data_IF_095382971054
#
_entry.id   IF_095382971054
#
_cell.length_a   1.000
_cell.length_b   1.000
_cell.length_c   1.000
_cell.angle_alpha   90.00
_cell.angle_beta   90.00
_cell.angle_gamma   90.00
#
_symmetry.space_group_name_H-M   'P 1'
#
loop_
_entity.id
_entity.type
_entity.pdbx_description
1 polymer ?
#
# COMPACT_ATOMS: atom_id res chain seq x y z
N UNK A 1 23.68 -20.65 14.35
CA UNK A 1 22.30 -21.51 13.49
C UNK A 1 21.35 -20.88 14.64
N UNK A 2 20.54 -19.99 14.16
CA UNK A 2 19.61 -19.52 15.11
C UNK A 2 18.31 -19.14 13.93
N UNK A 3 17.38 -20.70 13.50
CA UNK A 3 16.05 -20.12 13.02
C UNK A 3 15.01 -19.35 13.79
N UNK A 4 14.63 -18.26 13.15
CA UNK A 4 13.93 -17.13 13.39
C UNK A 4 12.72 -18.06 13.55
N UNK A 5 11.93 -18.31 14.40
CA UNK A 5 10.42 -19.12 14.32
C UNK A 5 9.55 -18.27 13.59
N UNK A 6 9.47 -18.07 12.10
CA UNK A 6 8.82 -17.29 11.27
C UNK A 6 7.47 -18.04 11.21
N UNK A 7 6.52 -17.38 12.48
CA UNK A 7 5.33 -17.46 12.96
C UNK A 7 4.25 -17.42 11.79
N UNK A 8 4.26 -18.34 11.37
CA UNK A 8 3.12 -18.15 9.83
C UNK A 8 1.46 -17.94 10.47
N UNK A 9 1.81 -16.20 10.68
CA UNK A 9 0.23 -15.21 10.70
C UNK A 9 -0.70 -15.18 9.30
N UNK A 10 -0.97 -16.65 9.62
CA UNK A 10 -2.58 -16.98 9.12
C UNK A 10 -3.47 -16.48 8.77
N UNK A 11 -3.97 -15.23 9.56
CA UNK A 11 -4.63 -14.46 9.67
C UNK A 11 -4.55 -13.12 9.92
N UNK A 12 -3.27 -12.84 9.44
CA UNK A 12 -2.48 -11.06 9.74
C UNK A 12 -3.30 -10.22 9.60
N UNK A 13 -3.11 -9.21 10.35
CA UNK A 13 -4.32 -7.91 10.37
C UNK A 13 -3.08 -6.28 10.67
N UNK A 14 -3.57 -5.57 10.21
CA UNK A 14 -2.44 -4.07 10.84
C UNK A 14 -4.06 -2.94 10.82
N UNK A 15 -3.52 -2.62 11.79
CA UNK A 15 -4.14 -1.19 12.02
C UNK A 15 -3.49 0.17 11.32
N UNK A 16 -4.57 0.79 10.63
CA UNK A 16 -4.34 2.11 9.90
C UNK A 16 -4.57 3.34 10.33
N UNK A 17 -4.55 4.06 10.61
CA UNK A 17 -5.44 5.51 10.99
C UNK A 17 -6.35 6.01 9.31
N UNK A 18 -7.25 6.50 9.89
CA UNK A 18 -8.40 7.25 8.56
C UNK A 18 -7.40 8.31 8.29
N UNK A 19 -8.04 8.65 7.06
CA UNK A 19 -8.63 8.04 5.98
C UNK A 19 -7.61 6.66 4.77
N UNK A 20 -6.65 6.48 5.05
CA UNK A 20 -5.85 5.85 4.38
C UNK A 20 -6.28 4.16 4.74
N UNK A 21 -6.88 3.81 5.82
CA UNK A 21 -7.20 2.67 5.93
C UNK A 21 -8.14 2.06 4.76
N UNK A 22 -9.64 3.00 5.04
CA UNK A 22 -11.10 3.19 3.94
C UNK A 22 -10.15 3.28 2.92
N UNK A 23 -9.22 4.14 2.21
CA UNK A 23 -8.52 3.69 0.99
C UNK A 23 -7.97 3.24 0.58
N UNK A 24 -7.43 2.34 1.50
CA UNK A 24 -6.38 0.98 0.76
C UNK A 24 -7.54 -0.12 0.41
N UNK A 25 -8.90 -0.63 1.20
CA UNK A 25 -9.54 -1.21 1.10
C UNK A 25 -10.20 -0.73 -0.12
N UNK A 26 -10.63 0.35 -0.37
CA UNK A 26 -11.26 0.71 -1.87
C UNK A 26 -10.51 0.52 -2.96
N UNK A 27 -9.19 0.48 -2.67
CA UNK A 27 -8.00 0.08 -3.82
C UNK A 27 -7.56 1.68 -4.77
N UNK A 28 -8.15 2.58 -3.64
CA UNK A 28 -7.83 4.41 -4.15
C UNK A 28 -5.53 4.20 -3.76
N UNK A 29 -5.67 3.85 -2.33
CA UNK A 29 -4.33 3.81 -2.27
C UNK A 29 -4.19 2.09 -2.52
N UNK A 30 -2.65 2.37 -2.93
CA UNK A 30 -1.96 0.78 -3.20
C UNK A 30 -0.66 0.46 -2.54
N UNK A 31 -0.35 1.45 -1.89
CA UNK A 31 1.56 1.36 -1.59
C UNK A 31 0.90 1.68 -0.04
N UNK A 32 1.40 0.50 1.30
CA UNK A 32 1.24 1.01 2.70
C UNK A 32 2.65 1.41 2.92
N UNK A 33 2.94 2.58 3.93
CA UNK A 33 4.17 3.12 3.84
C UNK A 33 4.74 2.61 5.41
N UNK A 34 5.82 1.68 5.27
CA UNK A 34 6.44 2.07 6.77
C UNK A 34 8.08 2.26 6.88
N UNK A 35 8.62 2.67 8.31
CA UNK A 35 9.68 2.39 8.95
C UNK A 35 10.34 1.00 8.81
N UNK A 36 9.94 0.17 8.60
CA UNK A 36 10.22 -1.36 8.98
C UNK A 36 9.55 -2.48 7.63
N UNK A 37 10.52 -3.38 6.83
CA UNK A 37 9.38 -4.38 6.17
C UNK A 37 8.35 -5.14 6.15
N UNK A 38 7.91 -5.50 5.30
CA UNK A 38 6.47 -6.23 5.66
C UNK A 38 6.93 -7.71 5.70
N UNK A 39 6.56 -8.21 6.93
CA UNK A 39 7.03 -9.48 7.68
C UNK A 39 6.50 -10.30 7.01
N UNK A 40 5.30 -10.59 6.00
CA UNK A 40 4.03 -11.67 5.25
C UNK A 40 4.11 -10.97 3.97
N UNK A 41 4.08 -11.86 3.03
CA UNK A 41 3.23 -11.82 1.84
C UNK A 41 1.72 -12.47 1.85
N UNK A 42 1.25 -12.35 1.40
CA UNK A 42 -0.39 -12.74 0.85
C UNK A 42 -1.23 -11.57 1.94
N UNK A 43 -2.63 -12.41 1.94
CA UNK A 43 -3.94 -11.55 2.79
C UNK A 43 -3.38 -11.16 4.19
N UNK A 44 -3.72 -9.88 4.05
CA UNK A 44 -3.19 -8.69 5.40
C UNK A 44 -5.07 -7.77 5.63
N UNK A 45 -5.23 -8.39 6.68
CA UNK A 45 -6.91 -7.45 7.28
C UNK A 45 -6.59 -6.16 7.34
N UNK A 46 -7.41 -5.06 7.24
CA UNK A 46 -7.10 -3.69 7.56
C UNK A 46 -7.99 -3.47 8.65
N UNK A 47 -7.90 -2.94 9.80
CA UNK A 47 -8.35 -2.11 10.88
C UNK A 47 -8.20 -0.89 10.75
N UNK A 48 -9.31 0.02 11.05
CA UNK A 48 -9.19 1.75 11.26
C UNK A 48 -9.15 1.53 12.34
N UNK A 49 -8.07 2.36 12.49
CA UNK A 49 -7.91 3.12 14.11
C UNK A 49 -8.91 4.12 14.56
N UNK A 50 -8.97 3.99 15.96
CA UNK A 50 -10.16 4.72 16.74
C UNK A 50 -10.17 5.94 16.39
N UNK A 51 -9.45 6.35 16.45
CA UNK A 51 -8.58 8.51 15.77
C UNK A 51 -9.87 8.38 15.07
N UNK A 52 -10.63 9.61 15.32
CA UNK A 52 -11.39 10.15 14.39
C UNK A 52 -10.89 11.49 13.41
N UNK A 53 -10.85 10.99 11.80
CA UNK A 53 -10.23 11.64 11.34
C UNK A 53 -10.89 13.14 11.25
N UNK A 54 -9.63 14.12 10.83
CA UNK A 54 -9.98 15.24 10.42
C UNK A 54 -10.88 15.11 9.44
N UNK A 55 -11.98 16.49 9.17
CA UNK A 55 -12.39 16.52 7.59
C UNK A 55 -11.54 17.46 6.44
N UNK A 56 -10.64 17.96 7.27
CA UNK A 56 -9.70 18.81 6.64
C UNK A 56 -8.89 17.57 5.96
N UNK A 57 -8.28 16.55 6.76
CA UNK A 57 -7.41 15.71 6.24
C UNK A 57 -8.08 14.70 5.46
N UNK A 58 -9.28 14.42 5.45
CA UNK A 58 -10.14 13.99 4.73
C UNK A 58 -10.06 14.08 3.30
N UNK A 59 -10.27 15.76 2.97
CA UNK A 59 -10.64 16.49 2.05
C UNK A 59 -9.20 16.19 1.02
N UNK A 60 -8.27 16.81 1.78
CA UNK A 60 -6.91 16.84 1.31
C UNK A 60 -6.66 15.66 0.78
N UNK A 61 -6.44 14.10 1.22
CA UNK A 61 -6.53 13.03 0.83
C UNK A 61 -6.89 12.42 -0.17
N UNK A 62 -8.71 13.32 -0.38
CA UNK A 62 -9.28 12.57 -1.74
C UNK A 62 -8.69 13.73 -2.71
N UNK A 63 -8.19 15.28 -2.40
CA UNK A 63 -7.71 15.75 -3.41
C UNK A 63 -6.24 15.41 -3.83
N UNK A 64 -5.75 14.68 -3.42
CA UNK A 64 -4.36 14.33 -3.21
C UNK A 64 -4.87 12.80 -4.46
N UNK A 65 -5.64 12.68 -3.82
CA UNK A 65 -5.87 11.00 -5.32
C UNK A 65 -6.15 11.11 -6.43
N UNK A 66 -7.33 12.26 -6.35
CA UNK A 66 -7.62 12.86 -7.25
C UNK A 66 -6.97 12.99 -8.44
N UNK A 67 -5.77 14.12 -8.15
CA UNK A 67 -4.26 14.84 -8.56
C UNK A 67 -4.09 13.55 -9.27
N UNK A 68 -3.45 12.54 -8.10
CA UNK A 68 -2.74 10.97 -9.06
C UNK A 68 -3.54 11.14 -9.74
N UNK A 69 -4.59 9.97 -9.96
CA UNK A 69 -5.43 9.53 -10.78
C UNK A 69 -5.73 10.17 -12.23
N UNK A 70 -5.81 11.67 -12.16
CA UNK A 70 -6.14 12.64 -13.18
C UNK A 70 -4.54 12.46 -14.00
N UNK A 71 -3.59 12.00 -13.77
CA UNK A 71 -2.00 12.15 -14.58
C UNK A 71 -2.70 10.99 -15.35
N UNK A 72 -3.65 9.95 -15.18
CA UNK A 72 -3.49 9.07 -15.65
C UNK A 72 -5.29 9.10 -16.85
N UNK A 73 -5.59 10.17 -16.51
CA UNK A 73 -6.92 10.45 -17.39
C UNK A 73 -7.81 10.24 -16.40
N UNK A 74 -8.43 9.32 -15.63
CA UNK A 74 -8.88 9.06 -14.39
C UNK A 74 -9.91 10.45 -13.62
N UNK A 75 -10.87 10.82 -14.18
CA UNK A 75 -11.18 11.84 -13.48
C UNK A 75 -12.68 11.73 -12.61
N UNK A 76 -12.86 10.67 -12.51
CA UNK A 76 -14.64 10.20 -11.68
C UNK A 76 -14.03 8.98 -11.11
N UNK A 77 -13.27 9.13 -9.66
CA UNK A 77 -13.02 8.81 -8.89
C UNK A 77 -13.76 8.92 -7.77
N UNK A 78 -13.92 7.75 -7.43
CA UNK A 78 -15.35 7.71 -6.22
C UNK A 78 -14.70 7.38 -5.11
N UNK A 79 -14.70 8.04 -3.94
CA UNK A 79 -14.45 7.94 -2.78
C UNK A 79 -15.53 7.45 -2.05
N UNK A 80 -14.88 6.32 -0.32
CA UNK A 80 -15.92 5.90 0.54
C UNK A 80 -16.84 7.17 1.00
N UNK A 81 -17.66 7.24 1.26
CA UNK A 81 -18.99 8.04 1.85
C UNK A 81 -18.63 7.81 3.16
N UNK A 82 -18.31 6.98 3.90
CA UNK A 82 -17.72 7.13 5.51
C UNK A 82 -16.50 6.54 6.08
N UNK A 83 -15.66 6.69 6.59
CA UNK A 83 -14.94 6.62 7.38
C UNK A 83 -14.88 6.02 9.06
N UNK A 84 -15.03 4.69 8.82
CA UNK A 84 -15.42 4.03 10.06
C UNK A 84 -14.21 4.03 10.95
N UNK A 85 -14.32 3.97 12.41
CA UNK A 85 -13.12 3.86 13.31
C UNK A 85 -13.55 2.72 14.37
N UNK A 86 -12.26 2.10 14.71
CA UNK A 86 -12.46 0.84 16.05
C UNK A 86 -12.96 -0.27 15.19
N UNK A 87 -12.51 -0.35 13.62
CA UNK A 87 -13.61 -1.76 13.29
C UNK A 87 -12.51 -2.25 12.22
N UNK A 88 -12.75 -3.26 12.18
CA UNK A 88 -12.44 -4.02 10.92
C UNK A 88 -13.15 -3.47 9.53
N UNK A 89 -12.28 -3.34 8.75
CA UNK A 89 -12.69 -2.82 7.12
C UNK A 89 -12.79 -3.26 5.98
N UNK A 90 -11.83 -4.53 5.82
CA UNK A 90 -11.54 -5.22 4.52
C UNK A 90 -10.28 -5.70 4.62
N UNK A 91 -9.65 -6.54 3.45
CA UNK A 91 -8.54 -6.67 2.99
C UNK A 91 -7.74 -6.06 2.13
N UNK A 92 -6.58 -6.85 1.94
CA UNK A 92 -5.56 -6.41 0.65
C UNK A 92 -4.62 -7.74 0.64
N UNK A 93 -4.08 -8.01 -0.76
CA UNK A 93 -3.07 -8.76 -0.69
C UNK A 93 -1.58 -7.84 -0.52
N UNK A 94 -0.50 -8.68 0.17
CA UNK A 94 0.44 -7.48 0.14
C UNK A 94 1.47 -8.46 -1.04
N UNK A 95 1.65 -7.94 -2.08
CA UNK A 95 2.32 -8.70 -2.74
C UNK A 95 3.89 -8.59 -3.04
N UNK A 96 4.23 -7.27 -2.54
CA UNK A 96 5.70 -6.71 -2.42
C UNK A 96 6.28 -5.89 -1.44
N UNK A 97 7.55 -5.41 -1.03
CA UNK A 97 7.97 -4.27 -0.30
C UNK A 97 9.13 -4.02 -1.12
N UNK A 98 9.38 -2.73 -1.24
CA UNK A 98 10.33 -2.51 -1.99
C UNK A 98 11.30 -0.89 -0.91
N UNK A 99 12.04 -1.05 -0.86
CA UNK A 99 12.80 0.23 -0.09
C UNK A 99 13.10 1.19 -0.70
N UNK A 100 12.51 2.49 -0.05
CA UNK A 100 12.61 3.53 -1.19
C UNK A 100 14.12 4.31 -2.02
N UNK A 101 14.94 4.01 -1.35
CA UNK A 101 15.92 3.77 -1.80
C UNK A 101 16.49 3.18 -2.72
N UNK A 102 15.67 2.09 -3.65
CA UNK A 102 16.24 1.17 -4.48
C UNK A 102 14.97 1.89 -5.29
N UNK A 103 14.26 2.45 -5.51
CA UNK A 103 13.64 2.92 -6.42
C UNK A 103 13.90 3.49 -7.58
N UNK A 104 15.67 3.84 -7.80
CA UNK A 104 16.17 4.64 -8.82
C UNK A 104 16.34 2.96 -9.87
N UNK A 105 15.95 2.20 -9.28
CA UNK A 105 15.87 0.54 -10.54
C UNK A 105 14.58 0.15 -11.02
N UNK A 106 13.93 0.94 -10.80
CA UNK A 106 12.18 1.28 -11.27
C UNK A 106 12.08 2.57 -11.82
N UNK A 107 12.57 3.12 -12.17
CA UNK A 107 12.54 4.13 -13.61
C UNK A 107 11.72 3.71 -14.83
N UNK A 108 11.57 2.29 -15.11
CA UNK A 108 11.21 2.06 -16.47
C UNK A 108 10.08 1.65 -16.28
N UNK A 109 9.03 1.14 -15.56
CA UNK A 109 7.98 0.63 -15.05
C UNK A 109 6.77 1.72 -14.94
N UNK A 110 6.13 2.18 -16.17
CA UNK A 110 5.28 2.97 -16.34
C UNK A 110 4.14 2.75 -14.90
N UNK A 111 3.60 1.97 -14.52
CA UNK A 111 2.71 1.59 -13.67
C UNK A 111 3.35 2.32 -12.12
N UNK A 112 4.51 2.11 -11.65
CA UNK A 112 5.12 2.81 -10.46
C UNK A 112 5.01 4.07 -10.20
N UNK A 113 4.78 4.90 -11.05
CA UNK A 113 5.06 6.53 -11.19
C UNK A 113 4.07 7.04 -9.33
N UNK A 114 3.08 6.39 -9.94
CA UNK A 114 1.92 6.62 -8.77
C UNK A 114 2.70 5.90 -7.51
N UNK A 115 3.26 4.59 -7.44
CA UNK A 115 4.09 4.02 -6.17
C UNK A 115 5.31 5.19 -5.35
N UNK A 116 5.77 5.88 -6.11
CA UNK A 116 6.65 6.59 -5.76
C UNK A 116 5.93 7.97 -5.22
N UNK A 117 5.15 8.80 -5.45
CA UNK A 117 3.67 9.87 -5.00
C UNK A 117 3.43 9.20 -3.84
N UNK A 118 2.63 8.03 -3.65
CA UNK A 118 2.07 7.52 -2.58
C UNK A 118 3.15 6.65 -1.17
N UNK A 119 4.23 6.36 -1.69
CA UNK A 119 5.22 5.59 -0.76
C UNK A 119 6.55 6.88 -0.46
N UNK A 120 5.81 7.20 0.70
CA UNK A 120 6.80 8.52 1.66
C UNK A 120 7.99 7.89 2.63
N UNK A 121 7.43 6.74 3.28
CA UNK A 121 8.19 5.88 4.57
C UNK A 121 9.44 4.80 3.85
N UNK A 122 10.75 4.23 4.49
CA UNK A 122 11.45 3.77 4.06
C UNK A 122 11.36 2.07 3.34
N UNK A 123 9.84 1.37 3.44
CA UNK A 123 9.52 0.80 3.19
C UNK A 123 8.45 1.03 2.95
N UNK A 124 8.19 0.39 1.28
CA UNK A 124 6.78 0.42 0.45
C UNK A 124 6.04 -0.66 0.61
N UNK A 125 5.26 -1.19 1.08
CA UNK A 125 4.36 -3.06 1.31
C UNK A 125 3.11 -2.61 -0.34
N UNK A 126 3.63 -3.31 -1.06
CA UNK A 126 2.88 -2.84 -2.32
C UNK A 126 1.45 -3.85 -2.32
N UNK A 127 0.46 -3.45 -2.25
CA UNK A 127 -1.11 -3.97 -1.90
C UNK A 127 -1.97 -4.12 -3.45
N UNK A 128 -2.24 -4.62 -3.13
CA UNK A 128 -2.97 -5.70 -4.59
C UNK A 128 -4.79 -6.07 -4.29
N UNK A 129 -5.19 -6.45 -4.97
CA UNK A 129 -6.88 -7.48 -5.18
C UNK A 129 -7.40 -6.40 -3.60
N UNK A 130 -7.69 -5.35 -3.19
CA UNK A 130 -8.88 -4.99 -2.60
C UNK A 130 -9.98 -5.58 -2.30
N UNK A 131 -10.49 -6.01 -1.20
CA UNK A 131 -11.73 -6.25 -0.76
C UNK A 131 -12.16 -5.63 0.54
N UNK A 132 -13.21 -4.96 0.69
CA UNK A 132 -14.06 -4.67 1.91
C UNK A 132 -14.97 -5.54 2.27
N UNK A 133 -15.10 -5.21 3.67
CA UNK A 133 -16.30 -5.84 4.22
C UNK A 133 -17.38 -4.68 3.77
N UNK A 134 -18.78 -5.66 3.78
CA UNK A 134 -20.11 -5.23 3.72
C UNK A 134 -20.36 -4.12 4.89
N UNK A 135 -20.05 -4.64 6.22
CA UNK A 135 -20.83 -4.53 7.21
C UNK A 135 -19.29 -4.48 7.87
N UNK A 136 -18.43 -3.50 8.38
CA UNK A 136 -17.47 -3.26 9.23
C UNK A 136 -17.69 -4.02 10.34
N UNK A 137 -16.55 -4.78 10.74
CA UNK A 137 -16.84 -5.78 11.90
C UNK A 137 -15.96 -4.73 12.90
N UNK A 138 -16.85 -4.61 14.40
CA UNK A 138 -16.23 -4.10 15.59
C UNK A 138 -15.44 -4.77 16.53
N UNK A 139 -13.95 -4.14 16.56
CA UNK A 139 -12.58 -4.71 16.66
C UNK A 139 -11.65 -3.97 17.72
N UNK A 140 -10.70 -4.37 18.61
CA UNK A 140 -9.73 -3.77 18.88
C UNK A 140 -8.73 -3.60 18.20
N UNK A 141 -8.24 -2.38 17.62
CA UNK A 141 -6.62 -3.14 17.05
C UNK A 141 -5.87 -2.99 17.73
N UNK A 142 -4.75 -3.63 17.18
CA UNK A 142 -3.06 -3.58 18.13
C UNK A 142 -1.99 -2.70 17.03
N UNK A 143 -0.96 -2.72 18.19
CA UNK A 143 0.46 -2.22 17.77
C UNK A 143 0.97 -3.48 16.23
N UNK A 144 1.74 -2.95 15.31
CA UNK A 144 2.54 -3.73 14.41
C UNK A 144 1.11 -4.83 14.00
N UNK A 145 1.97 -5.50 13.13
CA UNK A 145 1.36 -6.62 12.80
C UNK A 145 0.96 -7.97 14.22
N UNK A 146 -0.21 -7.77 13.94
CA UNK A 146 -1.26 -9.05 14.80
C UNK A 146 -2.28 -9.77 14.36
N UNK A 147 -2.41 -11.33 14.96
CA UNK A 147 -3.41 -12.14 14.46
C UNK A 147 -5.33 -11.71 14.88
N UNK A 148 -6.01 -11.89 13.77
CA UNK A 148 -7.36 -11.41 14.14
C UNK A 148 -7.55 -13.16 15.08
N UNK A 149 -8.84 -12.41 15.88
CA UNK A 149 -9.59 -13.97 16.23
C UNK A 149 -9.72 -15.09 15.30
N UNK A 150 -10.07 -16.45 15.75
CA UNK A 150 -10.83 -17.08 14.37
C UNK A 150 -12.15 -16.76 14.28
N UNK A 151 -13.11 -16.85 15.37
CA UNK A 151 -14.48 -16.14 14.67
C UNK A 151 -14.70 -14.90 14.30
N UNK A 152 -13.96 -14.08 14.34
CA UNK A 152 -13.56 -12.57 14.10
C UNK A 152 -13.87 -12.62 12.53
N UNK A 153 -12.70 -13.71 12.36
CA UNK A 153 -12.23 -13.91 10.37
C UNK A 153 -13.18 -14.30 10.18
N UNK A 154 -13.38 -15.81 10.68
CA UNK A 154 -14.59 -16.30 10.11
C UNK A 154 -16.10 -15.63 9.90
N UNK A 155 -16.44 -14.87 10.20
CA UNK A 155 -17.62 -13.80 9.99
C UNK A 155 -16.79 -13.18 9.15
N UNK A 156 -15.74 -12.22 8.98
CA UNK A 156 -15.43 -10.70 7.84
C UNK A 156 -15.18 -11.78 6.05
N UNK A 157 -14.35 -12.86 6.46
CA UNK A 157 -14.51 -13.45 5.12
C UNK A 157 -16.65 -13.40 4.92
N UNK A 158 -17.42 -14.07 5.64
CA UNK A 158 -18.45 -14.37 5.09
C UNK A 158 -19.06 -13.22 4.30
N UNK A 159 -18.48 -11.82 5.16
CA UNK A 159 -19.20 -10.19 3.89
C UNK A 159 -18.53 -9.69 3.58
N UNK A 160 -16.83 -10.09 3.02
CA UNK A 160 -15.97 -9.55 2.27
C UNK A 160 -16.65 -9.39 0.92
N UNK A 161 -16.08 -8.55 0.46
CA UNK A 161 -16.87 -8.35 -1.33
C UNK A 161 -15.64 -7.50 -1.87
N UNK A 162 -15.29 -8.34 -2.92
CA UNK A 162 -14.01 -7.97 -4.18
C UNK A 162 -14.67 -6.12 -4.59
N UNK A 163 -13.60 -5.29 -4.64
CA UNK A 163 -13.78 -3.55 -5.15
C UNK A 163 -13.15 -3.75 -6.57
N UNK A 164 -14.11 -3.42 -7.19
CA UNK A 164 -14.12 -3.04 -8.54
C UNK A 164 -12.72 -1.80 -8.71
N UNK A 165 -11.60 -1.92 -8.49
CA UNK A 165 -10.64 -0.73 -8.81
C UNK A 165 -10.96 0.27 -9.78
N UNK A 166 -10.97 1.20 -9.75
CA UNK A 166 -10.68 2.49 -11.10
C UNK A 166 -9.86 1.74 -11.66
N UNK A 167 -8.32 1.64 -11.39
CA UNK A 167 -7.39 1.17 -11.97
C UNK A 167 -7.04 0.29 -10.99
N UNK A 168 -7.24 -1.24 -11.34
CA UNK A 168 -6.71 -2.66 -10.72
C UNK A 168 -5.17 -2.78 -11.54
N UNK A 169 -4.16 -2.41 -10.49
CA UNK A 169 -2.83 -2.62 -10.71
C UNK A 169 -2.14 -4.11 -10.42
N UNK A 170 -1.46 -4.42 -10.93
CA UNK A 170 -0.60 -5.81 -11.05
C UNK A 170 1.09 -5.38 -11.02
N UNK A 171 1.33 -5.26 -9.90
CA UNK A 171 3.03 -5.05 -9.92
C UNK A 171 3.37 -6.11 -9.98
N UNK A 172 4.47 -5.25 -11.13
CA UNK A 172 5.57 -6.52 -11.97
C UNK A 172 6.60 -6.75 -11.11
N UNK A 173 7.13 -7.62 -10.33
CA UNK A 173 7.74 -7.80 -9.22
C UNK A 173 8.85 -8.93 -10.09
N UNK A 174 9.86 -8.19 -9.72
CA UNK A 174 11.22 -8.96 -10.19
C UNK A 174 11.72 -10.55 -9.66
N UNK A 175 10.82 -10.96 -8.77
CA UNK A 175 10.69 -12.92 -8.99
C UNK A 175 9.56 -12.58 -7.52
N UNK A 176 8.67 -13.81 -7.86
CA UNK A 176 7.49 -13.88 -7.06
C UNK A 176 8.08 -14.53 -5.63
N UNK A 177 9.14 -15.14 -5.67
CA UNK A 177 10.10 -15.95 -4.25
C UNK A 177 10.80 -14.78 -3.68
N UNK A 178 11.45 -13.78 -4.64
CA UNK A 178 12.11 -12.64 -3.83
C UNK A 178 12.03 -11.25 -4.29
N UNK A 179 11.52 -10.72 -3.06
CA UNK A 179 11.58 -9.17 -2.99
C UNK A 179 13.08 -8.16 -2.73
N UNK A 180 13.31 -8.89 -2.46
CA UNK A 180 15.25 -8.90 -1.45
C UNK A 180 16.54 -8.63 -2.94
N UNK A 181 16.23 -9.59 -3.77
CA UNK A 181 17.48 -9.16 -4.91
C UNK A 181 16.75 -8.38 -6.19
N UNK A 182 17.23 -7.39 -5.69
CA UNK A 182 17.67 -6.73 -7.37
C UNK A 182 19.00 -6.98 -7.90
N UNK A 183 18.80 -8.11 -8.25
CA UNK A 183 20.24 -8.80 -9.30
C UNK A 183 19.99 -7.80 -10.19
N UNK A 184 20.87 -7.09 -10.66
CA UNK A 184 21.02 -6.43 -11.87
C UNK A 184 21.52 -7.54 -12.70
N UNK A 185 20.73 -7.82 -14.03
CA UNK A 185 21.18 -8.93 -15.45
C UNK A 185 20.17 -10.03 -15.93
N UNK A 186 18.70 -10.01 -15.70
CA UNK A 186 17.51 -10.66 -16.28
C UNK A 186 16.56 -9.90 -17.07
N UNK A 187 17.21 -8.90 -17.50
CA UNK A 187 16.45 -8.40 -19.31
C UNK A 187 17.28 -8.69 -20.12
N UNK A 188 16.97 -10.09 -21.15
CA UNK A 188 17.46 -10.23 -22.01
C UNK A 188 17.30 -8.80 -22.87
N UNK A 189 18.86 -8.96 -23.44
CA UNK A 189 19.29 -7.66 -24.60
C UNK A 189 17.45 -7.38 -26.06
N UNK A 190 17.46 -5.95 -25.60
CA UNK A 190 17.47 -5.25 -26.86
C UNK A 190 17.53 -3.62 -26.36
N UNK A 191 18.35 -2.88 -27.54
CA UNK A 191 17.96 -1.18 -27.55
C UNK A 191 19.22 -0.57 -26.81
N UNK A 192 19.91 -0.60 -27.17
CA UNK A 192 21.02 1.24 -27.56
C UNK A 192 20.87 2.17 -26.57
N UNK A 193 21.86 2.23 -26.15
CA UNK A 193 22.46 3.17 -25.72
C UNK A 193 21.80 4.73 -26.42
N UNK A 194 21.17 5.66 -24.82
CA UNK A 194 20.93 7.33 -25.36
C UNK A 194 21.77 8.04 -24.08
N UNK A 195 22.68 9.12 -24.18
CA UNK A 195 23.65 10.14 -23.19
C UNK A 195 23.07 9.87 -22.24
N UNK A 196 24.16 10.48 -20.75
CA UNK A 196 23.76 10.84 -19.98
C UNK A 196 23.46 12.74 -19.04
N UNK A 197 23.01 12.80 -20.81
CA UNK A 197 23.26 14.43 -20.20
C UNK A 197 21.98 15.45 -19.82
N UNK A 198 20.66 14.62 -19.45
CA UNK A 198 19.91 15.28 -18.91
C UNK A 198 19.51 15.01 -17.27
N UNK A 199 20.64 14.78 -16.27
CA UNK A 199 20.26 14.34 -14.98
C UNK A 199 20.86 15.55 -14.42
N UNK A 200 20.99 16.47 -14.69
CA UNK A 200 21.32 17.85 -13.67
C UNK A 200 19.99 18.99 -13.31
N UNK A 201 18.82 18.76 -13.89
CA UNK A 201 18.17 19.80 -13.00
C UNK A 201 17.24 19.13 -12.52
N UNK A 202 17.01 19.53 -11.37
CA UNK A 202 15.83 19.01 -10.16
C UNK A 202 16.55 18.54 -8.61
N UNK A 203 17.74 18.87 -8.56
CA UNK A 203 18.94 19.44 -7.03
C UNK A 203 18.38 20.66 -6.64
N UNK A 204 17.28 20.33 -5.70
CA UNK A 204 17.49 21.37 -4.79
C UNK A 204 16.55 20.80 -3.95
N UNK A 205 17.22 20.62 -1.99
CA UNK A 205 16.34 20.62 -1.29
C UNK A 205 16.40 21.78 -0.18
N UNK A 206 14.77 21.95 -0.23
CA UNK A 206 14.28 22.74 1.39
C UNK A 206 12.92 22.36 1.92
N UNK A 207 12.41 21.53 2.51
CA UNK A 207 11.68 21.90 3.32
C UNK A 207 10.93 21.26 4.11
N UNK A 208 11.31 20.66 5.00
CA UNK A 208 10.78 20.25 6.82
C UNK A 208 9.91 19.16 6.73
N UNK A 209 9.81 18.52 7.55
CA UNK A 209 9.25 17.49 7.93
C UNK A 209 7.82 17.40 8.44
N UNK A 210 6.92 16.23 8.18
CA UNK A 210 6.07 15.43 8.96
C UNK A 210 5.95 14.27 9.05
N UNK A 211 6.29 13.73 10.00
CA UNK A 211 6.32 12.25 9.78
C UNK A 211 5.02 12.53 10.32
N UNK A 212 3.55 11.55 9.70
CA UNK A 212 2.20 11.03 10.82
C UNK A 212 2.61 9.36 10.59
N UNK A 213 2.77 9.20 11.67
CA UNK A 213 2.60 7.97 12.02
C UNK A 213 2.29 7.35 13.42
#
# INVERSE_FOLDING_TARGET
>A
MGSKNTKHCTNSCLTLHQPWASLLVHGIKRVEGRSWPAPIRGRLWIHAAGKVPDPTTIKAMEDFYREIYAVDGIVDLKFPEYYPVSRLVGCVEVVGCIKRRAAPVLHNLDPLLQVKLEGKTDFCWLCEEPNKLIVPLEMRGHQRIFNLDNQLYEAAVRVLCPVDASLPIKFPLPDPQDLFSLKPGSLGSCCTVLKEEELRILSNPRRSCACFC
#
